data_IF_181967185575
#
_entry.id   IF_181967185575
#
_cell.length_a   1.000
_cell.length_b   1.000
_cell.length_c   1.000
_cell.angle_alpha   90.00
_cell.angle_beta   90.00
_cell.angle_gamma   90.00
#
_symmetry.space_group_name_H-M   'P 1'
#
loop_
_entity.id
_entity.type
_entity.pdbx_description
1 polymer ?
#
# COMPACT_ATOMS: atom_id res chain seq x y z
N UNK A 1 -30.96 -17.65 -28.38
CA UNK A 1 -30.65 -18.27 -27.18
C UNK A 1 -30.55 -19.56 -27.46
N UNK A 2 -29.89 -20.70 -27.32
CA UNK A 2 -30.12 -21.88 -27.56
C UNK A 2 -31.01 -22.40 -26.07
N UNK A 3 -31.36 -23.25 -25.70
CA UNK A 3 -32.07 -23.24 -24.40
C UNK A 3 -31.08 -24.45 -23.57
N UNK A 4 -30.61 -24.40 -22.68
CA UNK A 4 -30.27 -25.53 -21.98
C UNK A 4 -31.43 -26.67 -21.32
N UNK A 5 -32.00 -26.74 -21.76
CA UNK A 5 -33.15 -27.79 -21.78
C UNK A 5 -33.24 -28.73 -22.82
N UNK A 6 -33.38 -29.94 -22.28
CA UNK A 6 -33.35 -31.09 -23.39
C UNK A 6 -34.59 -31.31 -23.81
N UNK A 7 -35.43 -32.02 -24.92
CA UNK A 7 -36.75 -32.03 -24.94
C UNK A 7 -37.81 -32.37 -23.85
N UNK A 8 -37.11 -32.84 -23.29
CA UNK A 8 -38.09 -33.92 -22.28
C UNK A 8 -38.10 -33.06 -20.81
N UNK A 9 -37.03 -31.84 -21.09
CA UNK A 9 -37.55 -30.66 -20.21
C UNK A 9 -36.98 -30.82 -18.84
N UNK A 10 -35.42 -31.68 -19.17
CA UNK A 10 -34.45 -31.53 -17.96
C UNK A 10 -33.30 -30.97 -18.36
N UNK A 11 -32.73 -30.30 -17.22
CA UNK A 11 -31.29 -29.61 -17.63
C UNK A 11 -30.31 -30.17 -18.06
N UNK A 12 -29.87 -29.76 -18.99
CA UNK A 12 -28.35 -30.47 -19.34
C UNK A 12 -27.74 -30.35 -18.68
N UNK A 13 -27.26 -30.83 -17.71
CA UNK A 13 -25.72 -30.20 -16.83
C UNK A 13 -24.46 -30.72 -17.67
N UNK A 14 -24.03 -31.99 -18.01
CA UNK A 14 -23.05 -32.01 -19.29
C UNK A 14 -22.86 -31.14 -20.49
N UNK A 15 -23.72 -30.22 -20.46
CA UNK A 15 -23.88 -29.25 -21.70
C UNK A 15 -23.33 -27.66 -20.72
N UNK A 16 -23.92 -27.74 -19.54
CA UNK A 16 -23.72 -26.57 -18.89
C UNK A 16 -22.62 -26.41 -18.13
N UNK A 17 -21.98 -27.83 -17.73
CA UNK A 17 -20.82 -27.94 -17.74
C UNK A 17 -19.42 -27.72 -18.65
N UNK A 18 -19.92 -28.22 -19.54
CA UNK A 18 -18.89 -27.54 -20.79
C UNK A 18 -18.71 -26.20 -21.33
N UNK A 19 -19.37 -25.43 -21.10
CA UNK A 19 -19.98 -23.98 -21.32
C UNK A 19 -19.35 -23.36 -20.68
N UNK A 20 -20.02 -23.65 -18.60
CA UNK A 20 -19.00 -22.88 -17.51
C UNK A 20 -17.47 -23.00 -18.19
N UNK A 21 -17.09 -24.37 -18.38
CA UNK A 21 -15.45 -24.78 -18.17
C UNK A 21 -14.79 -23.90 -19.53
N UNK A 22 -15.68 -23.67 -20.57
CA UNK A 22 -15.23 -23.00 -21.55
C UNK A 22 -15.24 -21.61 -21.27
N UNK A 23 -15.77 -21.00 -20.86
CA UNK A 23 -15.96 -19.19 -20.03
C UNK A 23 -15.15 -19.28 -18.95
N UNK A 24 -14.67 -19.75 -18.09
CA UNK A 24 -13.45 -20.03 -17.01
C UNK A 24 -12.31 -20.11 -17.95
N UNK A 25 -11.80 -20.81 -18.62
CA UNK A 25 -10.61 -21.18 -19.74
C UNK A 25 -10.76 -19.81 -20.51
N UNK A 26 -11.90 -18.82 -20.81
CA UNK A 26 -11.64 -17.80 -21.58
C UNK A 26 -11.26 -16.59 -20.94
N UNK A 27 -11.68 -16.63 -19.87
CA UNK A 27 -11.62 -15.80 -18.35
C UNK A 27 -10.12 -15.82 -18.17
N UNK A 28 -9.65 -16.90 -17.93
CA UNK A 28 -8.23 -17.64 -17.20
C UNK A 28 -7.36 -16.58 -18.51
N UNK A 29 -7.66 -16.94 -19.86
CA UNK A 29 -6.50 -16.55 -20.99
C UNK A 29 -6.42 -14.88 -20.47
N UNK A 30 -7.94 -14.23 -20.87
CA UNK A 30 -7.77 -12.76 -20.70
C UNK A 30 -7.26 -12.08 -19.71
N UNK A 31 -7.18 -12.80 -18.54
CA UNK A 31 -7.23 -12.60 -17.01
C UNK A 31 -5.01 -12.45 -17.80
N UNK A 32 -4.45 -13.50 -18.13
CA UNK A 32 -3.59 -14.03 -18.18
C UNK A 32 -2.41 -12.99 -18.90
N UNK A 33 -3.23 -12.79 -20.01
CA UNK A 33 -2.78 -11.73 -21.75
C UNK A 33 -2.87 -10.04 -20.56
N UNK A 34 -3.90 -9.44 -19.86
CA UNK A 34 -3.94 -8.31 -19.16
C UNK A 34 -3.06 -7.70 -17.88
N UNK A 35 -2.42 -9.20 -17.21
CA UNK A 35 -1.81 -9.56 -16.53
C UNK A 35 -0.61 -9.04 -16.99
N UNK A 36 -0.61 -9.57 -18.59
CA UNK A 36 1.11 -9.67 -18.74
C UNK A 36 1.24 -7.86 -19.24
N UNK A 37 0.77 -7.74 -20.07
CA UNK A 37 0.18 -6.37 -20.54
C UNK A 37 0.84 -5.21 -19.67
N UNK A 38 -0.29 -5.07 -18.43
CA UNK A 38 0.18 -4.85 -17.31
C UNK A 38 2.01 -4.91 -17.16
N UNK A 39 2.23 -5.74 -16.63
CA UNK A 39 3.76 -5.79 -16.26
C UNK A 39 4.89 -5.46 -17.45
N UNK A 40 4.79 -5.81 -18.58
CA UNK A 40 5.48 -5.36 -19.51
C UNK A 40 5.05 -4.01 -19.70
N UNK A 41 4.18 -3.18 -19.98
CA UNK A 41 4.18 -2.19 -20.59
C UNK A 41 5.32 -0.87 -19.11
N UNK A 42 5.59 -0.97 -18.43
CA UNK A 42 6.74 -1.08 -17.64
C UNK A 42 7.90 -1.39 -18.01
N UNK A 43 8.04 -2.97 -18.39
CA UNK A 43 9.69 -3.64 -18.30
C UNK A 43 10.37 -3.47 -20.19
N UNK A 44 9.32 -3.15 -21.18
CA UNK A 44 9.62 -3.60 -22.12
C UNK A 44 9.90 -2.16 -22.88
N UNK A 45 10.97 -2.26 -23.90
CA UNK A 45 11.77 -0.73 -24.66
C UNK A 45 10.69 -0.26 -26.14
N UNK A 46 10.51 -1.54 -26.75
CA UNK A 46 9.92 -1.87 -27.85
C UNK A 46 8.52 -2.62 -28.08
N UNK A 47 8.11 -2.16 -28.79
CA UNK A 47 6.08 -2.78 -29.05
C UNK A 47 6.69 -4.59 -29.55
N UNK A 48 7.62 -4.80 -30.32
CA UNK A 48 7.68 -6.27 -30.78
C UNK A 48 8.25 -6.97 -29.25
N UNK A 49 8.99 -6.87 -28.86
CA UNK A 49 8.99 -7.54 -27.34
C UNK A 49 8.00 -7.55 -26.74
N UNK A 50 6.96 -6.36 -26.57
CA UNK A 50 5.97 -6.13 -26.07
C UNK A 50 4.91 -7.24 -26.70
N UNK A 51 4.71 -7.30 -27.49
CA UNK A 51 3.59 -8.16 -28.42
C UNK A 51 4.72 -9.55 -28.33
N UNK A 52 5.55 -10.07 -27.91
CA UNK A 52 6.10 -11.22 -27.73
C UNK A 52 5.97 -11.85 -26.39
N UNK A 53 6.13 -11.23 -25.36
CA UNK A 53 5.90 -11.21 -23.82
C UNK A 53 4.16 -11.65 -23.83
N UNK A 54 3.32 -10.53 -24.46
CA UNK A 54 1.77 -11.10 -24.28
C UNK A 54 1.32 -11.75 -24.94
N UNK A 55 1.79 -12.39 -26.00
CA UNK A 55 1.88 -13.87 -26.91
C UNK A 55 2.07 -15.26 -26.13
N UNK A 56 2.95 -14.76 -25.15
CA UNK A 56 3.26 -16.30 -24.22
C UNK A 56 2.65 -16.46 -22.97
N UNK A 57 1.83 -15.08 -22.42
CA UNK A 57 1.10 -15.00 -21.56
C UNK A 57 0.51 -16.33 -20.77
N UNK A 58 -0.26 -17.27 -21.66
CA UNK A 58 -0.75 -18.18 -21.59
C UNK A 58 -0.19 -19.65 -21.33
N UNK A 59 1.08 -19.38 -21.67
CA UNK A 59 2.07 -20.42 -21.02
C UNK A 59 2.19 -20.80 -19.47
N UNK A 60 1.95 -22.06 -18.94
CA UNK A 60 2.24 -22.34 -17.69
C UNK A 60 3.61 -22.15 -17.16
N UNK A 61 3.81 -21.53 -16.44
CA UNK A 61 5.25 -21.25 -15.68
C UNK A 61 5.75 -22.79 -15.53
N UNK A 62 6.98 -22.77 -16.18
CA UNK A 62 7.57 -24.28 -15.86
C UNK A 62 7.79 -24.60 -14.37
N UNK A 63 7.12 -25.78 -13.77
CA UNK A 63 6.99 -26.13 -12.46
C UNK A 63 8.52 -26.52 -12.04
N UNK A 64 9.05 -25.65 -11.10
CA UNK A 64 10.76 -26.22 -10.53
C UNK A 64 10.83 -27.66 -10.73
N UNK A 65 9.19 -28.88 -9.98
CA UNK A 65 9.45 -29.94 -10.71
C UNK A 65 9.90 -30.70 -11.78
N UNK A 66 9.05 -29.78 -12.70
CA UNK A 66 9.28 -30.16 -14.15
C UNK A 66 10.44 -29.99 -15.05
N UNK A 67 11.14 -28.84 -14.24
CA UNK A 67 12.59 -28.28 -14.26
C UNK A 67 13.78 -29.41 -14.11
N UNK A 68 13.65 -29.47 -12.28
CA UNK A 68 14.68 -30.69 -11.73
C UNK A 68 14.43 -32.30 -12.60
N UNK A 69 13.02 -32.25 -13.09
CA UNK A 69 13.16 -33.79 -13.56
C UNK A 69 13.88 -34.10 -15.20
N UNK A 70 14.34 -32.52 -15.82
CA UNK A 70 14.98 -32.73 -17.19
C UNK A 70 16.13 -33.29 -16.79
N UNK A 71 16.89 -32.15 -15.60
CA UNK A 71 18.38 -32.58 -14.68
C UNK A 71 18.19 -33.61 -13.86
N UNK A 72 17.51 -34.43 -13.39
CA UNK A 72 17.88 -35.05 -12.35
C UNK A 72 17.96 -36.67 -13.18
N UNK A 73 18.07 -36.77 -15.03
CA UNK A 73 19.00 -37.92 -14.88
C UNK A 73 18.79 -38.85 -14.98
N UNK A 74 17.71 -39.58 -14.75
CA UNK A 74 17.22 -40.77 -15.40
C UNK A 74 17.26 -41.39 -16.85
N UNK A 75 18.42 -42.50 -16.53
CA UNK A 75 18.06 -43.07 -18.23
C UNK A 75 17.29 -43.95 -18.34
N UNK A 76 16.01 -43.52 -19.04
CA UNK A 76 15.22 -44.31 -20.02
C UNK A 76 15.43 -44.61 -21.52
N UNK A 77 15.11 -45.65 -21.43
CA UNK A 77 15.82 -46.26 -22.94
C UNK A 77 14.94 -45.56 -24.21
N UNK A 78 15.74 -45.79 -25.52
CA UNK A 78 15.66 -45.45 -26.28
C UNK A 78 14.30 -44.45 -26.86
N UNK A 79 14.97 -43.06 -27.75
CA UNK A 79 14.85 -42.25 -28.95
C UNK A 79 15.87 -41.85 -28.93
N UNK A 80 16.23 -41.96 -30.29
CA UNK A 80 17.25 -41.64 -30.98
C UNK A 80 17.22 -40.36 -31.79
N UNK A 81 17.62 -39.36 -31.22
CA UNK A 81 17.70 -38.21 -32.02
C UNK A 81 19.07 -37.51 -32.10
N UNK A 82 19.43 -37.66 -33.41
CA UNK A 82 21.05 -37.29 -33.61
C UNK A 82 20.71 -35.51 -33.24
N UNK A 83 21.73 -35.52 -31.92
CA UNK A 83 22.21 -34.02 -31.52
C UNK A 83 23.47 -33.41 -32.80
N UNK A 84 23.15 -32.19 -33.55
CA UNK A 84 23.81 -31.43 -33.36
C UNK A 84 24.45 -30.61 -32.82
N UNK A 85 25.62 -30.64 -32.34
CA UNK A 85 26.23 -29.39 -31.39
C UNK A 85 26.42 -28.23 -31.84
N UNK A 86 26.19 -27.28 -30.96
CA UNK A 86 26.56 -26.10 -30.50
C UNK A 86 26.51 -25.67 -29.29
N UNK A 87 28.30 -25.58 -29.35
CA UNK A 87 28.96 -25.34 -27.68
C UNK A 87 28.50 -23.80 -27.82
N UNK A 88 28.14 -23.24 -26.79
CA UNK A 88 28.21 -22.12 -26.14
C UNK A 88 27.42 -22.04 -24.74
N UNK A 89 28.63 -22.11 -23.82
CA UNK A 89 28.35 -21.67 -22.37
C UNK A 89 27.63 -20.25 -21.93
N UNK A 90 26.26 -20.29 -21.47
CA UNK A 90 26.48 -19.67 -20.64
C UNK A 90 26.44 -19.71 -19.73
N UNK A 91 27.44 -19.48 -19.15
CA UNK A 91 27.73 -19.52 -17.27
C UNK A 91 26.85 -18.72 -16.50
N UNK A 92 26.58 -19.28 -15.54
CA UNK A 92 26.41 -18.73 -14.06
C UNK A 92 25.27 -17.62 -13.61
N UNK A 93 24.30 -18.14 -13.27
CA UNK A 93 23.01 -17.97 -12.51
C UNK A 93 22.41 -18.26 -11.23
N UNK A 94 23.35 -19.01 -11.00
CA UNK A 94 22.95 -19.65 -9.90
C UNK A 94 23.45 -19.19 -8.08
N UNK A 95 24.75 -18.31 -8.68
CA UNK A 95 25.41 -17.09 -7.34
C UNK A 95 24.44 -16.07 -7.06
N UNK A 96 23.34 -15.57 -7.73
CA UNK A 96 22.81 -14.41 -7.53
C UNK A 96 21.30 -14.82 -6.51
N UNK A 97 21.05 -16.12 -6.00
CA UNK A 97 20.20 -16.26 -5.46
C UNK A 97 20.15 -16.91 -4.17
N UNK A 98 21.45 -17.11 -3.70
CA UNK A 98 21.96 -17.42 -2.16
C UNK A 98 22.06 -16.16 -1.55
N UNK A 99 22.39 -15.33 -2.21
CA UNK A 99 23.04 -13.97 -1.53
C UNK A 99 21.84 -13.14 -0.32
N UNK A 100 20.26 -13.83 -1.00
CA UNK A 100 19.01 -12.96 0.03
C UNK A 100 18.86 -14.31 1.46
N UNK A 101 19.39 -15.43 1.48
CA UNK A 101 18.68 -16.20 2.77
C UNK A 101 19.40 -15.61 3.56
N UNK A 102 20.53 -15.17 4.03
CA UNK A 102 20.95 -15.49 5.25
C UNK A 102 21.16 -14.50 6.06
N UNK A 103 20.28 -13.28 6.04
CA UNK A 103 20.04 -11.74 7.26
C UNK A 103 18.92 -12.04 7.79
N UNK A 104 18.74 -13.13 8.52
CA UNK A 104 17.86 -13.07 9.43
C UNK A 104 18.70 -13.90 10.81
N UNK A 105 19.40 -12.47 11.30
CA UNK A 105 20.41 -12.47 12.64
C UNK A 105 19.79 -11.18 12.87
N UNK A 106 19.02 -11.16 14.84
CA UNK A 106 18.68 -10.39 15.30
C UNK A 106 19.00 -8.78 14.81
N UNK A 107 18.28 -8.00 15.68
CA UNK A 107 18.70 -6.47 15.16
C UNK A 107 16.78 -5.73 15.06
N UNK A 108 16.57 -5.25 16.10
CA UNK A 108 15.74 -3.97 15.79
C UNK A 108 16.01 -3.04 14.69
N UNK A 109 16.15 -3.28 14.04
CA UNK A 109 16.33 -2.25 13.21
C UNK A 109 14.80 -1.58 12.98
N UNK A 110 14.54 -0.53 13.99
CA UNK A 110 13.71 0.69 13.56
C UNK A 110 13.91 1.24 12.13
N UNK A 111 13.30 0.65 11.29
CA UNK A 111 13.74 1.60 9.81
C UNK A 111 12.14 2.91 9.85
N UNK A 112 12.88 3.60 10.31
CA UNK A 112 12.53 4.72 10.38
C UNK A 112 12.47 5.10 9.46
N UNK A 113 11.27 5.22 7.99
CA UNK A 113 11.41 6.06 6.65
C UNK A 113 11.64 7.37 7.41
N UNK A 114 12.93 7.57 7.33
CA UNK A 114 13.10 9.17 7.06
C UNK A 114 12.14 9.77 5.81
N UNK A 115 10.88 9.84 6.35
CA UNK A 115 10.68 11.01 5.75
C UNK A 115 10.97 12.62 6.19
N UNK A 116 12.61 12.65 6.23
CA UNK A 116 12.76 13.93 5.89
C UNK A 116 12.45 14.37 4.94
N UNK A 117 11.86 15.34 4.64
CA UNK A 117 11.70 16.67 3.69
C UNK A 117 12.59 16.76 3.47
N UNK A 118 12.90 16.51 1.84
CA UNK A 118 13.78 16.74 1.05
C UNK A 118 12.80 18.12 0.64
N UNK A 119 13.66 19.08 1.35
CA UNK A 119 12.96 20.62 1.28
C UNK A 119 13.98 21.72 0.16
N UNK A 120 13.92 20.37 -1.26
CA UNK A 120 13.93 21.39 -2.23
C UNK A 120 12.13 21.43 -3.14
N UNK A 121 12.09 22.65 -3.35
CA UNK A 121 10.79 23.21 -3.85
C UNK A 121 10.57 22.29 -5.31
N UNK A 122 9.10 21.68 -5.07
CA UNK A 122 8.30 21.53 -6.06
C UNK A 122 8.26 19.43 -6.59
N UNK A 123 9.21 18.80 -6.15
CA UNK A 123 8.79 17.22 -5.41
C UNK A 123 7.92 16.95 -4.75
N UNK A 124 6.88 17.13 -5.98
CA UNK A 124 5.35 15.92 -5.91
C UNK A 124 6.34 14.14 -5.59
N UNK A 125 5.51 13.73 -4.20
CA UNK A 125 5.79 12.56 -3.89
C UNK A 125 5.77 11.60 -5.40
N UNK A 126 6.36 10.50 -5.46
CA UNK A 126 6.47 9.69 -6.25
C UNK A 126 5.35 8.50 -5.98
N UNK A 127 4.99 8.03 -6.82
CA UNK A 127 3.50 6.81 -6.62
C UNK A 127 4.61 6.07 -5.63
N UNK A 128 5.59 5.82 -5.42
CA UNK A 128 6.20 5.16 -4.15
C UNK A 128 6.32 5.75 -3.17
N UNK A 129 6.75 6.58 -2.94
CA UNK A 129 6.71 7.66 -1.71
C UNK A 129 5.67 7.31 -0.99
N UNK A 130 4.16 7.45 -2.11
CA UNK A 130 2.78 7.60 -1.27
C UNK A 130 2.43 5.90 -0.68
N UNK A 131 2.79 5.21 -1.66
CA UNK A 131 2.49 3.47 -1.08
C UNK A 131 3.33 3.23 0.04
N UNK A 132 4.52 3.75 0.06
CA UNK A 132 5.56 3.49 1.16
C UNK A 132 4.97 4.10 2.78
N UNK A 133 4.27 5.60 2.11
CA UNK A 133 4.02 5.90 3.46
C UNK A 133 2.60 5.31 4.12
N UNK A 134 1.53 4.78 3.07
CA UNK A 134 0.19 3.99 3.69
C UNK A 134 0.86 3.20 4.18
N UNK A 135 1.82 1.98 3.66
CA UNK A 135 2.38 1.05 4.11
C UNK A 135 2.53 1.26 5.88
N UNK A 136 3.45 2.06 6.38
CA UNK A 136 4.13 2.54 7.29
C UNK A 136 2.83 3.14 8.16
N UNK A 137 1.80 3.84 7.70
CA UNK A 137 0.45 4.10 8.46
C UNK A 137 -0.29 3.06 8.53
N UNK A 138 -0.19 1.93 7.82
CA UNK A 138 -0.92 0.75 8.33
C UNK A 138 -0.08 -0.21 9.20
N UNK A 139 1.46 -0.32 9.23
CA UNK A 139 1.73 -0.93 10.08
C UNK A 139 1.82 -0.24 11.17
N UNK A 140 2.07 1.26 11.35
CA UNK A 140 1.97 1.65 13.00
C UNK A 140 0.52 1.80 13.32
N UNK A 141 -0.30 2.61 12.98
CA UNK A 141 -1.98 3.06 12.84
C UNK A 141 -2.83 1.93 13.11
N UNK A 142 -2.38 1.05 14.19
CA UNK A 142 -3.60 0.19 14.81
C UNK A 142 -4.92 0.33 15.75
N UNK A 143 -4.24 1.24 15.97
CA UNK A 143 -5.45 1.91 17.28
C UNK A 143 -5.20 3.73 16.47
N UNK A 144 -6.31 4.05 17.68
CA UNK A 144 -6.61 5.48 17.86
C UNK A 144 -5.46 6.25 18.88
N UNK A 145 -4.89 5.15 19.43
CA UNK A 145 -3.69 5.95 20.22
C UNK A 145 -2.55 5.96 19.38
N UNK A 146 -2.01 4.99 18.71
CA UNK A 146 -1.03 4.71 17.85
C UNK A 146 -1.80 5.81 16.71
N UNK A 147 -2.37 6.26 16.42
CA UNK A 147 -2.60 7.12 15.53
C UNK A 147 -2.17 8.29 15.70
N UNK A 148 -2.47 8.82 16.99
CA UNK A 148 -2.01 9.91 17.30
C UNK A 148 -0.97 10.03 17.86
N UNK A 149 -0.59 8.94 18.20
CA UNK A 149 1.49 8.91 18.51
C UNK A 149 2.04 9.14 17.12
N UNK A 150 1.86 8.79 16.06
CA UNK A 150 2.38 8.75 14.87
C UNK A 150 1.89 10.21 14.28
N UNK A 151 0.41 10.90 14.16
CA UNK A 151 0.44 12.09 14.20
C UNK A 151 1.00 13.42 15.11
N UNK A 152 1.57 13.32 16.31
CA UNK A 152 2.50 13.89 16.95
C UNK A 152 3.72 14.14 16.59
N UNK A 153 3.93 12.81 16.25
CA UNK A 153 5.51 12.63 16.00
C UNK A 153 6.62 13.91 15.34
N UNK A 154 7.55 14.09 16.30
CA UNK A 154 8.25 15.20 16.13
C UNK A 154 9.36 14.89 15.99
N UNK A 155 10.22 15.61 14.82
CA UNK A 155 11.47 15.41 14.51
C UNK A 155 12.61 15.73 15.60
N UNK A 156 12.71 15.30 16.94
CA UNK A 156 13.85 14.66 17.53
C UNK A 156 15.16 14.56 16.38
N UNK A 157 15.67 16.04 16.23
CA UNK A 157 16.93 15.74 15.53
C UNK A 157 18.08 14.11 16.65
N UNK A 158 17.83 13.41 16.37
CA UNK A 158 18.66 12.67 17.66
C UNK A 158 20.30 12.74 17.29
N UNK A 159 20.83 13.82 16.16
CA UNK A 159 22.16 14.08 15.95
C UNK A 159 22.60 15.34 16.57
N UNK A 160 21.60 16.42 16.64
CA UNK A 160 22.12 17.83 17.18
C UNK A 160 22.16 17.74 18.77
N UNK A 161 23.69 17.74 19.02
CA UNK A 161 23.77 17.11 21.08
C UNK A 161 23.68 18.59 21.57
N UNK A 162 22.83 18.15 22.56
CA UNK A 162 22.52 18.77 23.75
C UNK A 162 22.54 19.99 24.39
N UNK A 163 23.04 20.78 23.35
CA UNK A 163 23.73 22.56 24.16
C UNK A 163 22.45 23.79 23.24
N UNK A 164 21.29 23.48 22.43
CA UNK A 164 20.33 24.59 22.15
C UNK A 164 18.92 24.62 22.88
N UNK A 165 18.90 25.33 23.68
CA UNK A 165 17.81 25.82 24.71
C UNK A 165 16.71 26.24 23.88
N UNK A 166 16.56 26.24 22.88
CA UNK A 166 15.55 27.21 21.92
C UNK A 166 14.75 26.16 20.93
N UNK A 167 15.30 24.95 20.37
CA UNK A 167 14.68 24.26 19.13
C UNK A 167 13.14 23.96 19.17
N UNK A 168 13.02 24.71 18.02
CA UNK A 168 11.28 24.76 17.93
C UNK A 168 11.47 22.96 17.54
N UNK A 169 10.03 22.48 18.22
CA UNK A 169 9.90 21.23 17.62
C UNK A 169 8.79 20.97 16.98
N UNK A 170 9.59 20.99 15.18
CA UNK A 170 8.83 20.79 14.03
C UNK A 170 8.02 19.14 14.06
N UNK A 171 6.32 19.31 14.28
CA UNK A 171 5.93 18.66 13.67
C UNK A 171 6.55 17.43 12.91
N UNK A 172 6.90 16.10 12.40
CA UNK A 172 7.23 15.49 11.13
C UNK A 172 6.25 15.31 10.58
N UNK A 173 5.13 15.26 10.40
CA UNK A 173 3.87 15.33 9.76
C UNK A 173 3.04 16.96 9.92
N UNK A 174 3.42 17.73 9.14
CA UNK A 174 2.76 18.37 8.52
C UNK A 174 1.36 18.47 7.96
N UNK A 175 0.18 18.72 8.30
CA UNK A 175 -1.19 18.27 8.03
C UNK A 175 -1.35 18.75 6.54
N UNK A 176 -0.94 19.64 6.03
CA UNK A 176 -1.53 20.37 5.16
C UNK A 176 -0.70 19.97 3.99
N UNK A 177 0.56 19.27 4.36
CA UNK A 177 2.01 18.56 3.43
C UNK A 177 1.11 17.10 3.13
N UNK A 178 0.55 16.59 4.22
CA UNK A 178 0.48 14.98 4.46
C UNK A 178 -1.35 15.22 3.62
N UNK A 179 -1.79 15.93 3.70
CA UNK A 179 -3.12 16.09 2.93
C UNK A 179 -2.89 16.00 1.23
N UNK A 180 -1.90 17.26 1.18
CA UNK A 180 -1.61 17.57 -0.43
C UNK A 180 -1.06 16.60 -0.59
N UNK A 181 0.14 15.56 -0.53
CA UNK A 181 1.20 14.68 -0.94
C UNK A 181 0.58 13.44 -1.17
N UNK A 182 0.12 12.78 -0.23
CA UNK A 182 -0.60 11.73 0.01
C UNK A 182 -1.76 11.21 -0.09
N UNK A 183 -2.82 12.28 0.15
CA UNK A 183 -4.28 12.18 -0.05
C UNK A 183 -4.73 13.03 -0.80
N UNK A 184 -4.12 13.64 -1.61
CA UNK A 184 -5.11 14.64 -2.56
C UNK A 184 -5.78 14.10 -3.67
N UNK A 185 -5.44 12.75 -4.48
CA UNK A 185 -6.48 12.08 -5.02
C UNK A 185 -7.71 11.17 -3.91
N UNK A 186 -7.13 10.60 -3.55
CA UNK A 186 -8.13 9.55 -2.89
C UNK A 186 -7.69 9.42 -1.07
N UNK A 187 -8.46 9.44 -0.26
CA UNK A 187 -8.24 9.11 1.18
C UNK A 187 -9.34 7.86 1.96
N UNK A 188 -8.45 7.11 2.00
CA UNK A 188 -9.48 5.47 2.66
C UNK A 188 -10.13 5.87 3.44
N UNK A 189 -11.67 5.91 3.82
CA UNK A 189 -12.40 5.45 4.67
C UNK A 189 -11.82 5.38 6.06
N UNK A 190 -11.04 3.99 6.26
CA UNK A 190 -10.23 3.95 7.49
C UNK A 190 -9.50 4.56 7.96
N UNK A 191 -8.77 4.88 7.12
CA UNK A 191 -7.44 5.89 7.59
C UNK A 191 -8.07 7.35 8.39
N UNK A 192 -9.04 8.01 7.61
CA UNK A 192 -9.94 9.14 8.22
C UNK A 192 -10.85 8.63 9.08
N UNK A 193 -11.28 7.51 9.44
CA UNK A 193 -11.87 7.19 10.98
C UNK A 193 -10.98 6.79 11.61
N UNK A 194 -9.71 6.48 11.65
CA UNK A 194 -8.59 6.28 12.88
C UNK A 194 -8.31 7.55 12.97
N UNK A 195 -7.75 8.86 11.95
CA UNK A 195 -7.58 10.37 12.64
C UNK A 195 -8.89 10.89 13.04
N UNK A 196 -9.79 11.01 12.85
CA UNK A 196 -10.96 11.33 13.69
C UNK A 196 -11.01 10.63 15.13
N UNK A 197 -11.19 9.80 15.23
CA UNK A 197 -10.48 9.14 16.53
C UNK A 197 -9.39 9.40 17.42
N UNK A 198 -8.60 9.49 16.70
CA UNK A 198 -6.76 10.01 17.50
C UNK A 198 -6.91 11.20 17.59
N UNK A 199 -7.90 11.78 16.91
CA UNK A 199 -7.96 13.48 17.27
C UNK A 199 -9.16 13.96 18.43
N UNK A 200 -10.09 12.92 18.36
CA UNK A 200 -11.29 13.25 19.71
C UNK A 200 -10.25 12.16 21.20
N UNK A 201 -9.59 11.86 20.87
CA UNK A 201 -8.59 11.30 22.07
C UNK A 201 -7.78 11.95 22.66
N UNK A 202 -7.10 13.25 21.33
CA UNK A 202 -6.50 14.49 22.07
C UNK A 202 -7.24 15.54 22.54
N UNK A 203 -9.03 15.72 22.09
CA UNK A 203 -9.58 16.49 22.54
C UNK A 203 -9.84 16.09 24.03
N UNK A 204 -10.06 15.06 24.23
CA UNK A 204 -10.67 14.21 25.91
C UNK A 204 -9.54 14.47 26.91
N UNK A 205 -8.06 14.23 26.30
CA UNK A 205 -6.77 14.92 26.92
C UNK A 205 -6.86 15.96 27.73
N UNK A 206 -7.33 17.10 26.66
CA UNK A 206 -7.68 18.28 27.19
C UNK A 206 -8.72 18.55 28.50
N UNK A 207 -9.53 17.92 28.54
CA UNK A 207 -10.93 17.68 29.03
C UNK A 207 -10.54 17.66 30.21
N UNK A 208 -8.99 16.18 30.80
CA UNK A 208 -8.79 15.75 31.79
C UNK A 208 -9.30 14.30 32.08
N UNK A 209 -9.26 13.70 30.78
CA UNK A 209 -9.49 12.12 30.69
C UNK A 209 -8.07 11.80 30.68
N UNK A 210 -7.29 11.90 31.88
CA UNK A 210 -5.63 11.05 31.44
C UNK A 210 -5.72 9.88 30.40
N UNK A 211 -5.89 10.50 29.38
CA UNK A 211 -5.14 9.23 28.67
C UNK A 211 -3.79 9.30 28.78
N UNK A 212 -2.80 8.89 28.62
CA UNK A 212 -1.43 8.60 29.35
C UNK A 212 -0.67 8.66 27.91
N UNK A 213 -0.81 10.34 26.87
CA UNK A 213 -0.30 10.85 25.75
C UNK A 213 0.62 11.96 26.10
N UNK A 214 1.95 11.55 26.00
CA UNK A 214 3.07 12.82 26.10
C UNK A 214 3.37 13.31 25.00
N UNK A 215 2.27 14.31 25.22
CA UNK A 215 2.64 15.84 24.44
C UNK A 215 3.51 16.17 24.09
N UNK A 216 4.16 16.79 23.53
CA UNK A 216 5.13 18.20 23.50
C UNK A 216 4.61 19.30 23.94
N UNK A 217 5.14 19.86 25.08
CA UNK A 217 4.65 21.09 25.95
C UNK A 217 4.45 22.51 25.18
N UNK A 218 4.94 22.22 23.88
CA UNK A 218 4.87 23.44 22.85
C UNK A 218 3.59 23.04 22.05
N UNK A 219 2.72 22.34 21.94
CA UNK A 219 2.28 21.99 20.88
C UNK A 219 0.41 21.47 21.44
N UNK A 220 -0.18 23.21 21.22
CA UNK A 220 -1.69 23.16 21.73
C UNK A 220 -2.06 22.15 21.28
N UNK A 221 -2.83 21.61 21.72
CA UNK A 221 -4.09 20.49 21.16
C UNK A 221 -4.78 20.50 20.12
N UNK A 222 -6.06 21.75 20.47
CA UNK A 222 -6.09 22.93 20.14
C UNK A 222 -5.99 23.26 18.52
N UNK A 223 -4.61 23.49 18.31
CA UNK A 223 -3.87 23.90 17.61
C UNK A 223 -3.87 22.96 16.33
N UNK A 224 -3.19 21.64 16.54
CA UNK A 224 -3.31 20.64 15.85
C UNK A 224 -4.51 20.48 15.52
N UNK A 225 -5.78 20.01 16.45
CA UNK A 225 -6.91 19.69 15.44
C UNK A 225 -7.20 20.45 14.94
N UNK A 226 -6.96 21.97 15.22
CA UNK A 226 -7.54 22.87 14.12
C UNK A 226 -7.03 22.83 12.71
N UNK A 227 -5.68 22.42 12.84
CA UNK A 227 -4.73 22.31 11.81
C UNK A 227 -4.67 21.34 10.56
N UNK A 228 -5.71 20.00 11.32
CA UNK A 228 -5.65 18.40 10.51
C UNK A 228 -7.13 18.58 10.50
N UNK A 229 -8.42 19.24 11.23
CA UNK A 229 -9.48 19.23 10.47
C UNK A 229 -9.38 20.57 8.98
N UNK A 230 -8.15 21.13 8.96
CA UNK A 230 -8.41 22.09 8.05
C UNK A 230 -7.94 21.31 6.92
N UNK A 231 -6.89 20.90 7.27
CA UNK A 231 -5.80 19.89 6.04
C UNK A 231 -7.10 18.99 5.57
N UNK A 232 -7.32 18.24 6.39
CA UNK A 232 -8.74 17.17 5.83
C UNK A 232 -9.57 17.34 5.16
N UNK A 233 -10.47 18.92 5.04
CA UNK A 233 -11.52 19.41 4.32
C UNK A 233 -10.49 19.79 2.88
N UNK A 234 -9.48 19.47 2.51
CA UNK A 234 -8.62 19.73 1.38
C UNK A 234 -8.13 18.43 0.64
N UNK A 235 -8.29 17.57 1.70
CA UNK A 235 -8.39 16.18 1.35
C UNK A 235 -8.82 15.60 0.10
N UNK A 236 -8.41 14.99 -0.97
CA UNK A 236 -9.15 14.35 -2.36
C UNK A 236 -10.53 13.89 -1.72
N UNK A 237 -11.64 13.28 -2.27
CA UNK A 237 -13.06 12.42 -2.00
C UNK A 237 -13.00 12.62 -0.11
N UNK A 238 -12.69 13.43 0.44
CA UNK A 238 -13.32 14.04 1.67
C UNK A 238 -14.73 13.60 2.27
N UNK A 239 -15.45 14.55 1.46
CA UNK A 239 -17.73 14.00 2.02
C UNK A 239 -17.39 13.25 1.62
N UNK A 240 -17.25 12.15 1.19
CA UNK A 240 -17.70 10.94 0.25
C UNK A 240 -16.80 9.99 1.50
N UNK A 241 -15.76 10.20 1.79
CA UNK A 241 -15.01 9.02 2.91
C UNK A 241 -15.54 9.41 4.09
N UNK A 242 -15.80 10.35 4.12
CA UNK A 242 -16.57 10.94 5.66
C UNK A 242 -18.29 10.18 5.71
N UNK A 243 -19.25 10.34 4.39
CA UNK A 243 -20.38 9.21 4.51
C UNK A 243 -20.38 7.90 4.56
N UNK A 244 -19.20 7.19 4.54
CA UNK A 244 -18.76 5.77 4.98
C UNK A 244 -18.54 5.78 6.00
N UNK A 245 -18.22 6.68 6.87
CA UNK A 245 -17.93 6.62 8.37
C UNK A 245 -19.53 6.25 9.00
N UNK A 246 -19.31 5.73 10.56
CA UNK A 246 -20.39 5.16 11.50
C UNK A 246 -20.95 7.16 11.23
N UNK A 247 -22.51 6.90 12.31
CA UNK A 247 -23.23 8.42 12.37
C UNK A 247 -21.90 8.67 13.78
N UNK A 248 -21.98 7.76 14.87
CA UNK A 248 -21.43 8.53 15.93
C UNK A 248 -20.01 8.98 15.20
N UNK A 249 -19.14 8.50 14.43
CA UNK A 249 -17.85 9.32 13.89
C UNK A 249 -18.50 10.67 12.91
N UNK A 250 -19.25 10.81 12.18
CA UNK A 250 -19.41 11.68 11.48
C UNK A 250 -20.04 12.86 13.06
N UNK A 251 -20.69 12.56 13.88
CA UNK A 251 -21.37 13.53 15.06
C UNK A 251 -19.97 14.00 15.71
N UNK A 252 -19.14 13.22 15.71
CA UNK A 252 -17.34 13.38 16.70
C UNK A 252 -16.62 14.33 16.06
N UNK A 253 -16.98 13.85 14.12
CA UNK A 253 -15.92 15.02 13.39
C UNK A 253 -16.71 16.48 13.54
N UNK A 254 -18.40 16.53 13.70
CA UNK A 254 -18.94 17.44 14.00
C UNK A 254 -18.40 18.10 15.20
N UNK A 255 -18.51 17.76 16.37
CA UNK A 255 -17.99 18.05 17.69
C UNK A 255 -16.47 18.67 17.87
N UNK A 256 -15.90 18.52 16.90
CA UNK A 256 -13.88 18.65 16.90
C UNK A 256 -13.91 19.30 16.03
N UNK A 257 -15.38 20.15 14.93
CA UNK A 257 -15.17 20.98 13.63
C UNK A 257 -16.00 22.40 14.68
N UNK A 258 -16.55 22.10 15.62
CA UNK A 258 -17.20 23.58 16.89
C UNK A 258 -16.11 23.46 17.24
N UNK A 259 -15.33 22.52 18.12
CA UNK A 259 -14.14 22.83 19.21
C UNK A 259 -13.21 23.61 18.40
N UNK A 260 -12.71 23.30 17.25
CA UNK A 260 -11.58 24.10 16.63
C UNK A 260 -11.92 25.40 16.19
N UNK A 261 -13.22 25.34 16.14
CA UNK A 261 -14.15 26.84 15.65
C UNK A 261 -14.24 27.72 16.72
N UNK A 262 -14.20 27.50 18.24
CA UNK A 262 -14.00 28.53 18.86
C UNK A 262 -12.78 28.93 19.36
N UNK A 263 -12.74 29.92 18.64
CA UNK A 263 -11.53 30.87 18.54
C UNK A 263 -11.88 31.70 20.22
N UNK A 264 -10.84 31.59 20.61
CA UNK A 264 -10.40 32.82 22.09
C UNK A 264 -11.28 34.11 21.41
N UNK A 265 -12.48 34.22 21.79
CA UNK A 265 -12.88 35.90 21.93
C UNK A 265 -12.19 36.21 23.23
N UNK A 266 -11.06 36.23 23.53
CA UNK A 266 -10.13 36.26 24.43
C UNK A 266 -10.52 38.14 24.82
N UNK A 267 -11.38 38.40 25.22
CA UNK A 267 -11.68 40.37 25.68
C UNK A 267 -10.09 40.99 26.12
#
# INVERSE_FOLDING_TARGET
MMSALNRDGEIDVARLEREVTREISAYNRNRAEDEMKKKSIHNVKDYDEFRNFVSVSQLKPTSRREVASLFAGTPTVGRNVKSNHADDGIGGFEDSIQRRRNTTSDGDARVCLRVTGRTGRNNQPTSRDRHDFLREWNRQCKSPADTLRFLTRTTTDDRITAECSGAMCDLVLEPDRVCKDYFATDMDSEVLGHIIEALNLLRQSEQGNSVGLDLPPSLSAKDLIRSWTRALKGCGRFDLSLSFQTKDLQHTWGALLAYASHDRVTP
#
